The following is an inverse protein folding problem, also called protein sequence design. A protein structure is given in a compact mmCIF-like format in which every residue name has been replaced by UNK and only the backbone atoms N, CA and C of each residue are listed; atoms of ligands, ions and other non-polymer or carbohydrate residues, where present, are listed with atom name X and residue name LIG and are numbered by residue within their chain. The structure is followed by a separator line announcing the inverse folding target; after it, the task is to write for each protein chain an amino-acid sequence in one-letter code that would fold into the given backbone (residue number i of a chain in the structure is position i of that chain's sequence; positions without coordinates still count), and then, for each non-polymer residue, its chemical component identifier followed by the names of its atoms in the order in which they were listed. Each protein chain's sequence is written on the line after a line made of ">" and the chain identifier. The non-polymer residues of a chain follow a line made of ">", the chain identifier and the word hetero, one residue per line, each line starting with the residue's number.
data_IF_097632487145
#
_entry.id   IF_097632487145
#
_cell.length_a   1.000
_cell.length_b   1.000
_cell.length_c   1.000
_cell.angle_alpha   90.00
_cell.angle_beta   90.00
_cell.angle_gamma   90.00
#
_symmetry.space_group_name_H-M   'P 1'
#
loop_
_entity.id
_entity.type
_entity.pdbx_description
1 polymer ?
#
# COMPACT_ATOMS: atom_id res chain seq x y z
N UNK A 1 -7.48 13.92 -7.55
CA UNK A 1 -7.45 13.42 -8.45
C UNK A 1 -8.08 14.89 -9.50
N UNK A 2 -7.41 14.63 -10.78
CA UNK A 2 -7.41 15.73 -11.94
C UNK A 2 -8.29 14.34 -13.17
N UNK A 3 -8.69 15.53 -14.25
CA UNK A 3 -9.46 14.97 -15.57
C UNK A 3 -9.18 16.45 -16.09
N UNK A 4 -8.38 16.18 -17.54
CA UNK A 4 -8.81 17.49 -18.82
C UNK A 4 -9.15 17.18 -19.72
N UNK A 5 -9.96 17.48 -20.52
CA UNK A 5 -10.46 17.48 -21.86
C UNK A 5 -10.20 18.96 -22.40
N UNK A 6 -9.06 18.80 -22.80
CA UNK A 6 -8.49 20.74 -23.97
C UNK A 6 -9.26 21.19 -25.02
N UNK A 7 -10.28 20.19 -25.53
CA UNK A 7 -10.52 20.37 -26.52
C UNK A 7 -11.82 20.78 -26.30
N UNK A 8 -12.58 20.94 -25.04
CA UNK A 8 -13.66 21.43 -24.61
C UNK A 8 -12.93 22.36 -23.66
N UNK A 9 -11.92 22.90 -23.30
CA UNK A 9 -11.34 23.59 -22.42
C UNK A 9 -11.79 23.21 -20.75
N UNK A 10 -11.99 22.24 -20.66
CA UNK A 10 -12.75 21.67 -19.09
C UNK A 10 -11.42 20.85 -18.59
N UNK A 11 -11.02 21.18 -17.29
CA UNK A 11 -10.43 20.86 -15.98
C UNK A 11 -11.38 20.59 -14.80
N UNK A 12 -11.55 19.37 -14.48
CA UNK A 12 -12.03 18.83 -13.21
C UNK A 12 -10.96 18.91 -12.13
N UNK A 13 -11.23 18.88 -10.89
CA UNK A 13 -9.97 18.35 -9.63
C UNK A 13 -11.07 18.27 -8.75
N UNK A 14 -10.75 16.69 -8.19
CA UNK A 14 -11.22 16.20 -7.32
C UNK A 14 -10.22 16.21 -5.74
N UNK A 15 -10.71 16.80 -4.69
CA UNK A 15 -9.38 16.64 -3.33
C UNK A 15 -11.00 15.58 -2.82
N UNK A 16 -10.67 14.99 -1.77
CA UNK A 16 -11.47 14.15 -0.67
C UNK A 16 -10.22 13.88 0.63
N UNK A 17 -10.81 13.85 1.40
CA UNK A 17 -10.39 13.81 2.95
C UNK A 17 -11.14 12.46 3.49
N UNK A 18 -10.01 11.75 3.71
CA UNK A 18 -11.40 9.98 4.22
C UNK A 18 -10.66 9.03 3.13
N UNK A 19 -10.80 7.59 2.91
CA UNK A 19 -10.62 6.24 2.16
C UNK A 19 -11.80 6.65 0.87
N UNK A 20 -11.15 6.62 -0.26
CA UNK A 20 -11.54 6.10 -1.62
C UNK A 20 -11.32 4.84 -1.98
N UNK A 21 -11.34 3.82 -1.44
CA UNK A 21 -10.81 2.60 -2.20
C UNK A 21 -10.66 2.40 -3.92
N UNK A 22 -9.79 2.51 -4.11
CA UNK A 22 -9.60 1.96 -5.65
C UNK A 22 -9.49 3.62 -6.41
N UNK A 23 -9.83 3.98 -5.41
CA UNK A 23 -10.00 5.66 -6.47
C UNK A 23 -11.65 5.46 -7.12
N UNK A 24 -12.51 4.60 -6.94
CA UNK A 24 -13.47 4.51 -7.44
C UNK A 24 -14.44 5.85 -7.22
N UNK A 25 -14.66 5.99 -6.29
CA UNK A 25 -15.54 7.55 -6.22
C UNK A 25 -15.16 8.73 -6.73
N UNK A 26 -13.59 8.95 -6.92
CA UNK A 26 -13.58 10.15 -7.30
C UNK A 26 -13.19 10.17 -8.85
N UNK A 27 -13.27 8.46 -9.31
CA UNK A 27 -13.33 8.40 -10.94
C UNK A 27 -14.59 8.46 -11.59
N UNK A 28 -15.57 8.02 -10.46
CA UNK A 28 -17.43 8.42 -11.14
C UNK A 28 -17.70 9.54 -11.16
N UNK A 29 -17.05 10.23 -10.05
CA UNK A 29 -17.47 11.72 -9.85
C UNK A 29 -16.58 12.89 -11.01
N UNK A 30 -15.83 12.15 -11.48
CA UNK A 30 -14.88 12.50 -12.84
C UNK A 30 -15.45 12.77 -13.70
N UNK A 31 -15.97 11.60 -14.14
CA UNK A 31 -16.97 10.95 -15.49
C UNK A 31 -17.95 11.44 -15.26
N UNK A 32 -18.98 11.40 -14.28
CA UNK A 32 -20.51 12.43 -13.84
C UNK A 32 -20.19 13.76 -13.95
N UNK A 33 -19.25 14.34 -13.65
CA UNK A 33 -19.29 16.23 -13.88
C UNK A 33 -19.10 16.14 -15.25
N UNK A 34 -18.13 15.34 -15.74
CA UNK A 34 -17.79 15.56 -17.32
C UNK A 34 -18.79 15.55 -17.87
N UNK A 35 -19.48 14.11 -18.14
CA UNK A 35 -20.71 14.33 -18.69
C UNK A 35 -21.83 15.72 -18.54
N UNK A 36 -22.21 15.55 -17.23
CA UNK A 36 -22.71 16.87 -17.19
C UNK A 36 -22.67 18.03 -17.97
N UNK A 37 -21.18 18.29 -17.98
CA UNK A 37 -20.55 20.10 -18.02
C UNK A 37 -20.90 19.74 -19.59
N UNK A 38 -20.47 18.69 -20.23
CA UNK A 38 -20.48 18.31 -21.96
C UNK A 38 -21.72 17.96 -22.55
N UNK A 39 -22.87 18.33 -21.75
CA UNK A 39 -24.49 18.05 -22.32
C UNK A 39 -24.66 16.57 -22.27
N UNK A 40 -24.03 15.67 -21.89
CA UNK A 40 -24.24 14.26 -21.92
C UNK A 40 -25.45 13.80 -20.68
N UNK A 41 -25.96 12.66 -21.29
CA UNK A 41 -26.47 11.88 -20.13
C UNK A 41 -25.75 11.13 -19.40
N UNK A 42 -25.10 11.37 -18.32
CA UNK A 42 -24.22 10.63 -17.57
C UNK A 42 -24.45 9.22 -17.46
N UNK A 43 -23.46 8.27 -18.09
CA UNK A 43 -23.59 6.94 -17.65
C UNK A 43 -24.03 6.28 -16.50
N UNK A 44 -23.14 6.72 -15.24
CA UNK A 44 -23.83 6.32 -14.25
C UNK A 44 -24.09 7.01 -13.40
N UNK A 45 -25.57 6.66 -12.86
CA UNK A 45 -26.31 7.39 -12.04
C UNK A 45 -25.87 7.45 -10.43
N UNK A 46 -26.76 8.34 -9.55
CA UNK A 46 -26.24 8.35 -8.36
C UNK A 46 -26.34 6.74 -7.39
N UNK A 47 -27.06 6.72 -7.43
CA UNK A 47 -27.23 4.99 -6.98
C UNK A 47 -26.12 4.00 -7.21
N UNK A 48 -26.07 4.12 -8.92
CA UNK A 48 -24.99 2.93 -9.52
C UNK A 48 -23.74 3.28 -9.00
N UNK A 49 -23.83 4.49 -8.75
CA UNK A 49 -21.94 5.52 -8.09
C UNK A 49 -21.91 4.46 -6.75
N UNK A 50 -23.17 4.01 -6.14
CA UNK A 50 -22.53 3.47 -4.92
C UNK A 50 -22.02 2.36 -5.02
N UNK A 51 -22.37 1.50 -6.06
CA UNK A 51 -22.44 0.12 -6.23
C UNK A 51 -21.00 -0.45 -7.03
N UNK A 52 -20.84 0.99 -7.95
CA UNK A 52 -19.50 0.83 -8.88
C UNK A 52 -18.50 -0.22 -7.81
N UNK A 53 -18.02 -0.81 -8.62
CA UNK A 53 -17.84 -1.26 -10.09
C UNK A 53 -19.23 -2.35 -10.81
N UNK A 54 -19.81 -2.95 -9.83
CA UNK A 54 -20.98 -3.49 -10.69
C UNK A 54 -22.16 -2.33 -11.05
N UNK A 55 -22.70 -3.44 -12.27
CA UNK A 55 -22.63 -4.27 -12.79
C UNK A 55 -21.73 -4.40 -13.85
N UNK A 56 -20.78 -3.04 -14.19
CA UNK A 56 -20.16 -2.94 -15.40
C UNK A 56 -18.69 -4.26 -15.35
N UNK A 57 -18.29 -4.39 -14.42
CA UNK A 57 -17.10 -4.92 -14.14
C UNK A 57 -17.31 -6.18 -13.05
N UNK A 58 -18.03 -7.23 -13.53
CA UNK A 58 -18.06 -8.73 -13.05
C UNK A 58 -16.94 -9.20 -12.81
N UNK A 59 -17.26 -9.78 -11.24
CA UNK A 59 -15.37 -10.07 -10.96
C UNK A 59 -14.38 -9.44 -10.00
N UNK A 60 -14.75 -7.92 -10.26
CA UNK A 60 -13.88 -7.27 -9.42
C UNK A 60 -13.92 -7.65 -8.25
N UNK A 61 -13.08 -8.36 -7.68
CA UNK A 61 -12.15 -8.89 -6.31
C UNK A 61 -11.49 -7.66 -6.15
N UNK A 62 -11.58 -6.80 -5.32
CA UNK A 62 -11.18 -6.16 -4.30
C UNK A 62 -10.53 -7.16 -3.49
N UNK A 63 -8.91 -7.09 -4.22
CA UNK A 63 -8.19 -8.20 -3.80
C UNK A 63 -7.83 -7.40 -2.45
N UNK A 64 -8.35 -8.15 -0.95
CA UNK A 64 -7.57 -7.91 -0.40
C UNK A 64 -6.89 -9.35 -0.15
N UNK A 65 -5.29 -8.54 -0.11
CA UNK A 65 -4.71 -9.71 0.25
C UNK A 65 -4.82 -10.41 1.53
N UNK A 66 -5.49 -11.74 2.06
CA UNK A 66 -5.37 -11.75 3.46
C UNK A 66 -4.30 -12.46 3.55
N UNK A 67 -3.94 -11.43 5.03
CA UNK A 67 -3.12 -11.37 5.87
C UNK A 67 -3.60 -12.57 6.45
N UNK A 68 -2.61 -13.99 6.29
CA UNK A 68 -2.33 -14.62 7.88
C UNK A 68 -1.55 -13.95 8.53
N UNK A 69 -2.31 -13.43 9.74
CA UNK A 69 -1.60 -13.15 10.96
C UNK A 69 -0.62 -13.88 11.70
N UNK A 70 -1.29 -14.96 11.93
CA UNK A 70 -0.46 -15.59 12.99
C UNK A 70 0.47 -16.76 12.27
N UNK A 71 0.51 -16.70 11.34
CA UNK A 71 2.26 -17.13 10.41
C UNK A 71 3.31 -17.08 11.20
N UNK A 72 4.29 -18.34 11.57
CA UNK A 72 5.26 -17.72 12.08
C UNK A 72 6.56 -17.38 11.26
N UNK A 73 7.71 -16.44 11.65
CA UNK A 73 8.33 -15.79 11.39
C UNK A 73 9.40 -17.35 11.20
N UNK A 74 10.05 -17.60 10.18
CA UNK A 74 11.33 -18.37 10.21
C UNK A 74 12.10 -17.98 10.71
N UNK A 75 12.59 -17.46 11.80
CA UNK A 75 13.17 -17.08 12.61
C UNK A 75 12.85 -16.43 13.84
N UNK A 76 13.55 -16.65 15.03
CA UNK A 76 13.21 -15.12 16.20
C UNK A 76 13.50 -13.88 15.78
N UNK A 77 12.26 -13.53 15.98
CA UNK A 77 11.88 -11.85 15.62
C UNK A 77 12.87 -10.81 15.97
N UNK A 78 13.43 -11.25 17.09
CA UNK A 78 14.52 -10.71 17.72
C UNK A 78 15.80 -10.25 16.65
N UNK A 79 16.19 -11.30 15.93
CA UNK A 79 17.03 -11.31 14.98
C UNK A 79 16.91 -9.68 13.77
N UNK A 80 15.49 -9.46 13.43
CA UNK A 80 14.78 -8.54 12.70
C UNK A 80 15.21 -7.40 12.97
N UNK A 81 15.27 -6.72 14.76
CA UNK A 81 15.43 -5.64 15.04
C UNK A 81 16.91 -5.36 15.12
N UNK A 82 16.46 -3.87 14.62
CA UNK A 82 17.44 -3.15 14.39
C UNK A 82 17.47 -1.50 13.26
N UNK A 83 18.45 -0.80 13.89
CA UNK A 83 18.38 0.33 12.41
C UNK A 83 18.99 -0.48 10.73
N UNK A 84 18.06 0.44 9.39
CA UNK A 84 18.88 -0.78 8.95
C UNK A 84 18.77 0.74 7.68
N UNK A 85 20.25 1.64 6.96
CA UNK A 85 20.54 2.32 6.17
C UNK A 85 20.32 2.27 4.74
N UNK A 86 20.15 3.45 4.24
CA UNK A 86 20.01 3.68 3.04
C UNK A 86 20.49 5.46 2.46
N UNK A 87 21.33 5.53 1.61
CA UNK A 87 22.16 6.90 1.60
C UNK A 87 21.21 8.10 0.48
N UNK A 88 19.73 7.20 0.25
CA UNK A 88 19.34 7.73 -1.16
C UNK A 88 17.71 8.21 -0.03
N UNK A 89 17.94 7.54 1.02
CA UNK A 89 15.95 6.72 1.41
C UNK A 89 16.42 7.34 2.78
N UNK A 90 17.52 7.35 3.48
CA UNK A 90 18.02 7.13 5.03
C UNK A 90 18.16 6.14 5.98
N UNK A 91 16.99 6.68 7.00
CA UNK A 91 16.65 5.20 7.78
C UNK A 91 15.40 4.49 8.14
N UNK A 92 15.55 3.10 8.44
CA UNK A 92 14.42 2.50 8.75
C UNK A 92 14.48 1.75 10.02
N UNK A 93 13.77 1.91 11.55
CA UNK A 93 14.02 1.22 12.84
C UNK A 93 12.95 0.38 12.35
N UNK A 94 13.73 -1.13 12.91
CA UNK A 94 12.99 -2.26 13.37
C UNK A 94 12.78 -2.66 14.73
N UNK A 95 12.11 -2.34 15.23
CA UNK A 95 11.26 -2.80 16.76
C UNK A 95 10.40 -3.75 16.71
N UNK A 96 10.70 -4.61 18.25
CA UNK A 96 10.05 -5.85 18.69
C UNK A 96 9.05 -5.09 19.75
N UNK A 97 7.74 -5.10 19.34
CA UNK A 97 6.93 -4.32 20.46
C UNK A 97 6.39 -5.37 21.89
N UNK A 98 5.18 -5.06 22.54
CA UNK A 98 5.25 -5.66 23.35
C UNK A 98 3.88 -6.38 23.36
N UNK A 99 3.03 -6.46 22.09
CA UNK A 99 2.35 -7.27 21.82
C UNK A 99 2.83 -8.38 20.94
N UNK A 100 3.98 -8.49 21.04
CA UNK A 100 5.01 -9.78 20.19
C UNK A 100 5.53 -9.75 19.02
N UNK A 101 5.06 -8.64 17.89
CA UNK A 101 4.77 -8.40 16.76
C UNK A 101 6.21 -7.25 16.17
N UNK A 102 6.49 -7.47 15.36
CA UNK A 102 7.66 -6.52 14.71
C UNK A 102 6.73 -4.91 14.11
N UNK A 103 7.57 -4.00 14.27
CA UNK A 103 6.97 -2.92 13.89
C UNK A 103 8.40 -2.16 13.17
N UNK A 104 8.26 -1.85 11.87
CA UNK A 104 8.83 -0.58 10.71
C UNK A 104 8.89 0.55 10.71
N UNK A 105 9.44 1.53 11.62
CA UNK A 105 9.51 3.30 11.54
C UNK A 105 9.95 3.54 10.79
N UNK A 106 9.39 4.23 9.64
CA UNK A 106 10.47 5.37 8.56
C UNK A 106 9.83 6.37 8.61
N UNK A 107 10.74 7.85 8.67
CA UNK A 107 10.03 8.65 9.49
C UNK A 107 8.96 9.31 10.11
N UNK A 108 7.68 9.59 10.20
CA UNK A 108 7.18 10.15 11.01
C UNK A 108 6.03 8.28 10.89
N UNK A 109 6.08 7.71 10.01
CA UNK A 109 4.87 6.44 9.75
C UNK A 109 5.83 5.00 10.43
N UNK A 110 4.88 4.23 10.54
CA UNK A 110 4.95 3.28 11.20
C UNK A 110 4.08 1.79 10.77
N UNK A 111 4.56 0.38 10.59
CA UNK A 111 4.14 -0.65 9.64
C UNK A 111 4.05 -1.47 10.71
N UNK A 112 3.10 -2.36 10.97
CA UNK A 112 3.06 -3.84 11.76
C UNK A 112 3.82 -4.79 10.71
N UNK A 113 4.38 -5.53 11.12
CA UNK A 113 5.03 -7.01 9.90
C UNK A 113 4.40 -8.15 10.56
N UNK A 114 4.24 -8.16 9.61
CA UNK A 114 3.23 -10.23 9.38
C UNK A 114 3.74 -10.73 8.71
N UNK A 115 4.86 -12.35 9.27
CA UNK A 115 5.41 -12.71 8.22
C UNK A 115 4.85 -13.75 7.13
N UNK A 116 5.52 -14.03 6.16
CA UNK A 116 4.89 -14.58 5.10
C UNK A 116 5.61 -16.05 4.63
N UNK A 117 5.59 -17.02 4.85
CA UNK A 117 6.17 -17.81 4.93
C UNK A 117 5.72 -19.35 3.91
N UNK A 118 4.47 -18.70 4.10
CA UNK A 118 3.87 -19.64 3.01
C UNK A 118 3.57 -19.34 1.57
N UNK A 119 3.58 -18.33 1.29
CA UNK A 119 3.11 -17.51 0.10
C UNK A 119 4.29 -16.75 -0.92
N UNK A 120 5.80 -16.50 0.14
CA UNK A 120 6.54 -15.60 -0.16
C UNK A 120 7.70 -16.26 0.34
N UNK A 121 8.71 -15.51 -0.37
CA UNK A 121 10.27 -15.87 -0.04
C UNK A 121 10.40 -15.96 1.74
N UNK A 122 11.19 -16.50 1.92
CA UNK A 122 11.88 -16.71 3.51
C UNK A 122 11.93 -15.43 3.87
N UNK A 123 11.60 -14.98 5.01
CA UNK A 123 12.21 -13.66 5.65
C UNK A 123 10.98 -12.57 4.83
N UNK A 124 10.13 -12.85 3.95
CA UNK A 124 9.67 -11.74 3.53
C UNK A 124 8.46 -11.35 4.76
N UNK A 125 7.67 -9.96 5.00
CA UNK A 125 6.39 -9.74 5.46
C UNK A 125 5.82 -8.71 5.06
N UNK A 126 4.44 -8.46 5.17
CA UNK A 126 3.63 -8.09 4.74
C UNK A 126 3.74 -6.64 6.07
N UNK A 127 3.58 -5.86 5.32
CA UNK A 127 3.47 -4.58 5.91
C UNK A 127 1.88 -3.72 6.30
N UNK A 128 1.63 -3.63 6.97
CA UNK A 128 0.60 -3.18 7.84
C UNK A 128 0.71 -1.80 7.99
N UNK A 129 0.11 -0.96 7.23
CA UNK A 129 0.31 0.65 8.02
C UNK A 129 -0.14 0.69 9.16
N UNK A 130 0.34 1.51 10.28
CA UNK A 130 -0.66 2.46 11.35
C UNK A 130 -1.13 3.47 11.14
N UNK A 131 -2.22 3.82 12.24
CA UNK A 131 -2.75 5.30 11.66
C UNK A 131 -3.18 5.63 10.33
N UNK A 132 -2.71 6.87 10.30
CA UNK A 132 -3.36 7.64 8.81
C UNK A 132 -2.82 6.23 7.89
N UNK A 133 -1.88 5.85 7.89
CA UNK A 133 -1.47 4.75 6.39
C UNK A 133 -2.77 3.45 6.63
N UNK A 134 -3.15 3.41 7.73
CA UNK A 134 -3.49 1.75 8.17
C UNK A 134 -4.91 1.49 6.38
N UNK A 135 -4.74 2.03 5.96
CA UNK A 135 -6.15 2.14 5.01
C UNK A 135 -5.50 2.58 2.93
N UNK A 136 -4.41 3.04 3.64
CA UNK A 136 -3.66 3.28 2.07
C UNK A 136 -2.63 2.38 2.03
N UNK A 137 -1.60 1.79 3.15
CA UNK A 137 -0.40 1.05 2.58
C UNK A 137 -0.72 -0.40 2.65
N UNK A 138 -1.42 -0.88 2.33
CA UNK A 138 -1.95 -2.00 2.35
C UNK A 138 -1.42 -3.28 1.73
N UNK A 139 -0.40 -2.84 0.76
CA UNK A 139 0.40 -3.95 -0.18
C UNK A 139 1.64 -3.54 -0.53
N UNK A 140 2.19 -2.84 0.93
CA UNK A 140 3.70 -2.80 1.24
C UNK A 140 4.33 -4.62 1.67
N UNK A 141 5.58 -4.90 1.02
CA UNK A 141 6.08 -5.87 1.68
C UNK A 141 7.44 -5.74 1.53
N UNK A 142 8.18 -6.50 2.48
CA UNK A 142 9.69 -6.33 3.06
C UNK A 142 9.95 -7.32 2.86
N UNK A 143 11.64 -7.58 2.56
CA UNK A 143 12.02 -8.73 2.41
C UNK A 143 13.63 -8.74 3.02
N UNK A 144 13.90 -9.18 4.16
CA UNK A 144 14.81 -9.50 4.75
C UNK A 144 16.24 -10.04 4.11
N UNK A 145 17.57 -9.83 4.06
CA UNK A 145 18.41 -10.67 3.24
C UNK A 145 19.86 -10.65 4.66
N UNK A 146 20.83 -11.87 3.89
CA UNK A 146 21.40 -12.38 5.27
C UNK A 146 22.91 -12.52 4.11
N UNK A 147 23.84 -12.42 5.03
CA UNK A 147 25.33 -12.22 4.97
C UNK A 147 25.60 -13.69 6.10
N UNK A 148 25.61 -15.19 5.53
CA UNK A 148 25.93 -16.23 6.00
C UNK A 148 24.66 -16.53 6.83
N UNK A 149 24.55 -16.49 8.52
CA UNK A 149 23.58 -16.30 9.57
C UNK A 149 22.72 -15.19 9.89
N UNK A 150 23.60 -14.17 9.67
CA UNK A 150 23.08 -12.50 9.96
C UNK A 150 22.51 -12.07 9.24
N UNK A 151 21.25 -11.08 9.57
CA UNK A 151 20.46 -10.19 8.85
C UNK A 151 21.62 -9.02 8.63
N UNK A 152 21.74 -8.79 7.52
CA UNK A 152 22.23 -7.91 6.80
C UNK A 152 21.67 -6.59 6.00
N UNK A 153 20.84 -6.76 5.73
CA UNK A 153 19.99 -5.86 4.44
C UNK A 153 18.37 -5.99 5.03
N UNK A 154 17.62 -4.93 4.24
CA UNK A 154 16.48 -4.91 4.37
C UNK A 154 15.98 -4.33 3.12
N UNK A 155 15.14 -5.09 2.07
CA UNK A 155 14.46 -4.95 1.09
C UNK A 155 13.43 -4.22 0.89
N UNK A 156 12.89 -3.10 0.16
CA UNK A 156 11.27 -2.65 0.40
C UNK A 156 11.17 -2.79 -1.08
N UNK A 157 10.51 -4.11 -1.50
CA UNK A 157 10.12 -4.78 -2.76
C UNK A 157 8.88 -4.39 -3.43
N UNK A 158 8.18 -3.38 -3.18
CA UNK A 158 7.09 -2.80 -3.58
C UNK A 158 6.73 -1.01 -3.12
N UNK A 159 8.35 -0.62 -2.97
CA UNK A 159 8.17 1.28 -3.13
C UNK A 159 8.37 1.12 -4.43
N UNK A 160 9.15 0.78 -5.25
CA UNK A 160 9.41 1.29 -6.77
C UNK A 160 9.63 0.79 -7.73
N UNK A 161 8.32 0.51 -8.70
CA UNK A 161 8.16 -0.19 -9.62
C UNK A 161 9.04 -0.54 -10.32
N UNK A 162 10.53 0.42 -10.34
CA UNK A 162 12.05 0.39 -11.36
C UNK A 162 13.22 -0.32 -10.58
N UNK A 163 13.01 -0.22 -9.57
CA UNK A 163 13.96 -0.55 -8.34
C UNK A 163 13.82 -0.96 -7.34
N UNK A 164 13.99 -2.43 -6.36
CA UNK A 164 14.04 -2.55 -5.28
C UNK A 164 14.72 -1.56 -4.19
N UNK A 165 14.88 -0.56 -3.37
CA UNK A 165 15.17 0.20 -2.33
C UNK A 165 16.04 -0.98 -1.25
N UNK A 166 17.16 -1.38 -1.20
CA UNK A 166 17.67 -1.98 -0.38
C UNK A 166 18.61 -1.01 1.14
N UNK A 167 18.73 -1.51 2.35
CA UNK A 167 18.48 -1.03 3.20
C UNK A 167 20.15 -1.48 3.92
N UNK A 168 21.04 -1.17 4.67
CA UNK A 168 22.22 -2.09 4.91
C UNK A 168 21.56 -2.00 6.41
N UNK A 169 22.18 -3.19 7.35
CA UNK A 169 22.04 -3.25 8.53
C UNK A 169 23.03 -2.63 9.38
N UNK A 170 23.21 -1.73 10.05
CA UNK A 170 23.59 -0.68 11.37
C UNK A 170 23.94 -1.50 12.31
#
# INVERSE_FOLDING_TARGET
>A
MMMLVPSQKLGIFIAMTGRDKDYILRKTMLTYIADLHLGHSPWINATESCDFPAPYFTGWSSGRLYIDRDEPSTRPLSEYVGAYTNTLYGQIDVTLEADGFLYLAYGWTQFKLYPRTKDGEPDEFYMEGQGLLQNVMNFAECVFSFNGSQINKLLMTKWEPSQVPEFDKV
#
